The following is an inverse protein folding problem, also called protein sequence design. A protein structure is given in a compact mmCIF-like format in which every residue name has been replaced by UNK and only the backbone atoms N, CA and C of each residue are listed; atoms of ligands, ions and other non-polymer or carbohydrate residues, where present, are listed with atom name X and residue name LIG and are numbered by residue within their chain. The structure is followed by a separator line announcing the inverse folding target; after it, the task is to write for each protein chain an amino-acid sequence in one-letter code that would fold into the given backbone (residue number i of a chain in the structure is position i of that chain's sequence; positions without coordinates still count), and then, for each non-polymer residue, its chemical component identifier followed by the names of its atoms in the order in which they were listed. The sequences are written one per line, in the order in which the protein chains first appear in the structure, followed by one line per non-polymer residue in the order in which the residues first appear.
data_IF_003726712326
#
_entry.id   IF_003726712326
#
_cell.length_a   1.000
_cell.length_b   1.000
_cell.length_c   1.000
_cell.angle_alpha   90.00
_cell.angle_beta   90.00
_cell.angle_gamma   90.00
#
_symmetry.space_group_name_H-M   'P 1'
#
loop_
_entity.id
_entity.type
_entity.pdbx_description
1 polymer ?
#
# COMPACT_ATOMS: atom_id res chain seq x y z
N UNK A 1 -7.86 -0.23 5.30
CA UNK A 1 -8.31 -0.52 3.72
C UNK A 1 -8.61 1.87 4.15
N UNK A 2 -9.49 2.12 4.66
CA UNK A 2 -10.14 3.30 5.03
C UNK A 2 -9.17 4.23 6.09
N UNK A 3 -9.08 3.98 7.10
CA UNK A 3 -8.11 4.42 7.56
C UNK A 3 -6.64 5.18 6.81
N UNK A 4 -6.28 4.16 6.10
CA UNK A 4 -4.34 4.05 5.36
C UNK A 4 -4.72 4.96 4.71
N UNK A 5 -6.06 4.85 3.47
CA UNK A 5 -6.09 5.77 2.28
C UNK A 5 -6.52 7.24 2.57
N UNK A 6 -7.06 7.63 3.92
CA UNK A 6 -7.73 8.96 4.01
C UNK A 6 -6.38 9.22 4.93
N UNK A 7 -5.27 8.29 5.76
CA UNK A 7 -3.72 8.70 5.40
C UNK A 7 -3.31 9.11 4.65
N UNK A 8 -2.85 8.70 3.21
CA UNK A 8 -2.49 9.24 2.54
C UNK A 8 -3.08 9.99 1.58
N UNK A 9 -4.45 10.53 1.70
CA UNK A 9 -4.96 12.02 1.00
C UNK A 9 -4.36 13.30 2.34
N UNK A 10 -4.04 12.95 2.83
CA UNK A 10 -3.43 14.00 3.81
C UNK A 10 -2.15 14.75 3.38
N UNK A 11 -2.37 16.26 3.05
CA UNK A 11 -1.51 16.26 2.94
C UNK A 11 0.23 16.00 4.01
N UNK A 12 1.33 15.82 2.75
CA UNK A 12 2.58 15.28 3.92
C UNK A 12 2.28 15.89 5.17
N UNK A 13 2.71 17.21 5.08
CA UNK A 13 2.63 18.60 6.10
C UNK A 13 1.89 18.10 7.42
N UNK A 14 0.62 17.76 7.33
CA UNK A 14 -0.62 17.18 8.14
C UNK A 14 -0.12 15.62 8.62
N UNK A 15 0.38 15.13 7.71
CA UNK A 15 -0.06 13.87 8.51
C UNK A 15 0.89 13.18 9.75
N UNK A 16 1.48 13.96 10.35
CA UNK A 16 2.12 14.02 11.83
C UNK A 16 0.61 14.04 12.87
N UNK A 17 -0.21 14.97 11.82
CA UNK A 17 -1.58 15.11 13.22
C UNK A 17 -2.25 13.66 13.08
N UNK A 18 -2.26 12.95 11.96
CA UNK A 18 -2.98 11.90 11.95
C UNK A 18 -2.15 10.23 11.83
N UNK A 19 -1.63 10.05 12.53
CA UNK A 19 -0.45 9.23 12.49
C UNK A 19 -1.18 7.76 13.16
N UNK A 20 -2.25 8.02 14.13
CA UNK A 20 -3.00 6.86 14.43
C UNK A 20 -3.73 6.13 13.44
N UNK A 21 -3.60 6.47 11.97
CA UNK A 21 -4.77 6.15 11.06
C UNK A 21 -3.82 5.10 10.27
N UNK A 22 -2.40 5.27 10.59
CA UNK A 22 -1.58 4.26 9.97
C UNK A 22 -1.27 3.16 11.06
N UNK A 23 -1.58 3.14 12.39
CA UNK A 23 -0.82 2.33 13.44
C UNK A 23 -2.13 1.59 14.30
N UNK A 24 -3.36 2.45 13.94
CA UNK A 24 -5.16 2.13 14.86
C UNK A 24 -5.09 0.52 14.00
N UNK A 25 -4.94 -0.12 13.04
CA UNK A 25 -5.14 -1.75 12.38
C UNK A 25 -4.83 -2.14 12.96
N UNK A 26 -3.56 -1.82 13.88
CA UNK A 26 -2.13 -2.92 14.69
C UNK A 26 -3.17 -3.66 15.88
N UNK A 27 -3.80 -2.93 16.33
CA UNK A 27 -4.40 -3.08 17.96
C UNK A 27 -5.24 -4.27 17.45
N UNK A 28 -6.10 -4.69 16.84
CA UNK A 28 -6.85 -5.01 16.52
C UNK A 28 -6.57 -6.53 15.18
N UNK A 29 -5.22 -6.18 14.44
CA UNK A 29 -4.85 -7.24 13.38
C UNK A 29 -4.79 -8.42 13.68
N UNK A 30 -4.59 -8.88 14.84
CA UNK A 30 -4.86 -10.35 15.26
C UNK A 30 -6.32 -11.20 15.79
N UNK A 31 -7.03 -10.40 16.14
CA UNK A 31 -8.88 -10.61 15.84
C UNK A 31 -8.93 -11.19 15.02
N UNK A 32 -9.02 -11.26 14.31
CA UNK A 32 -9.51 -11.64 12.59
C UNK A 32 -8.17 -12.05 11.95
N UNK A 33 -8.92 -13.21 11.26
CA UNK A 33 -7.45 -13.27 9.24
C UNK A 33 -8.06 -12.48 8.67
N UNK A 34 -7.65 -10.84 8.44
CA UNK A 34 -7.98 -10.19 7.65
C UNK A 34 -7.13 -10.77 6.38
N UNK A 35 -7.98 -9.61 5.13
CA UNK A 35 -7.43 -9.21 4.37
C UNK A 35 -7.32 -7.90 4.03
N UNK A 36 -6.31 -7.16 3.44
CA UNK A 36 -5.91 -5.71 3.29
C UNK A 36 -6.33 -5.71 1.74
N UNK A 37 -7.61 -5.12 1.63
CA UNK A 37 -8.08 -4.93 -0.06
C UNK A 37 -7.89 -3.32 -0.22
N UNK A 38 -7.93 -3.12 -1.66
CA UNK A 38 -8.04 -2.09 -2.09
C UNK A 38 -8.86 -2.94 -3.44
N UNK A 39 -10.33 -3.11 -3.06
CA UNK A 39 -11.09 -3.71 -4.28
C UNK A 39 -11.96 -2.36 -5.19
N UNK A 40 -12.29 -2.99 -6.38
CA UNK A 40 -13.44 -1.77 -7.30
C UNK A 40 -14.01 -0.73 -6.04
N UNK A 41 -14.38 -1.03 -5.36
CA UNK A 41 -15.75 -0.13 -4.53
C UNK A 41 -14.46 0.76 -4.13
N UNK A 42 -13.18 0.95 -4.29
CA UNK A 42 -12.26 2.13 -3.55
C UNK A 42 -11.79 2.82 -4.74
N UNK A 43 -12.76 2.48 -5.84
CA UNK A 43 -12.21 3.13 -7.45
C UNK A 43 -13.08 3.83 -8.17
N UNK A 44 -14.36 3.77 -7.40
CA UNK A 44 -16.09 4.03 -8.31
C UNK A 44 -16.43 5.30 -7.47
N UNK A 45 -17.69 5.68 -7.86
CA UNK A 45 -18.95 6.82 -7.19
C UNK A 45 -18.19 8.14 -7.01
N UNK A 46 -17.30 8.75 -7.72
CA UNK A 46 -16.44 10.21 -7.08
C UNK A 46 -15.21 10.01 -6.14
N UNK A 47 -14.94 8.38 -5.51
CA UNK A 47 -13.56 8.26 -4.44
C UNK A 47 -12.36 8.76 -5.41
N UNK A 48 -12.54 8.52 -7.06
CA UNK A 48 -11.25 8.83 -7.32
C UNK A 48 -10.41 7.61 -7.29
N UNK A 49 -9.41 7.68 -8.27
CA UNK A 49 -8.60 6.17 -9.03
C UNK A 49 -7.26 6.38 -7.29
N UNK A 50 -6.84 5.48 -7.11
CA UNK A 50 -5.74 5.75 -5.59
C UNK A 50 -4.67 6.48 -6.18
N UNK A 51 -3.98 6.93 -7.21
CA UNK A 51 -3.24 7.86 -7.94
C UNK A 51 -3.62 8.89 -7.20
N UNK A 52 -4.74 9.24 -7.71
CA UNK A 52 -5.88 10.68 -7.33
C UNK A 52 -6.31 10.95 -6.56
N UNK A 53 -6.09 10.14 -5.30
CA UNK A 53 -6.34 9.96 -3.59
C UNK A 53 -4.69 11.11 -3.57
N UNK A 54 -3.83 10.82 -4.16
CA UNK A 54 -2.50 11.04 -3.67
C UNK A 54 -2.48 12.29 -3.70
N UNK A 55 -1.92 13.22 -2.32
CA UNK A 55 -1.54 14.74 -2.70
C UNK A 55 -0.45 15.16 -3.52
N UNK A 56 -0.19 16.45 -3.86
CA UNK A 56 0.95 16.96 -4.68
C UNK A 56 0.81 16.86 -6.06
N UNK A 57 2.17 17.52 -6.51
CA UNK A 57 2.04 17.43 -8.33
C UNK A 57 2.54 15.65 -8.58
N UNK A 58 2.33 15.90 -9.52
CA UNK A 58 2.67 14.39 -10.73
C UNK A 58 3.17 13.24 -9.85
N UNK A 59 4.35 13.79 -9.70
CA UNK A 59 5.53 13.14 -8.98
C UNK A 59 5.73 12.80 -8.22
N UNK A 60 5.06 13.28 -6.76
CA UNK A 60 5.02 12.90 -5.65
C UNK A 60 3.23 12.30 -5.49
N UNK A 61 2.57 12.60 -6.09
CA UNK A 61 1.31 11.10 -6.22
C UNK A 61 1.73 10.15 -6.73
N UNK A 62 2.90 9.87 -7.73
CA UNK A 62 3.47 8.83 -8.17
C UNK A 62 4.07 7.90 -6.90
N UNK A 63 5.50 8.67 -6.20
CA UNK A 63 6.06 8.41 -5.10
C UNK A 63 5.01 7.92 -3.95
N UNK A 64 4.16 8.57 -3.28
CA UNK A 64 3.01 8.29 -2.19
C UNK A 64 2.43 7.42 -2.45
N UNK A 65 2.24 6.29 -3.87
CA UNK A 65 1.80 5.35 -4.13
C UNK A 65 2.07 4.12 -4.23
N UNK A 66 3.80 4.21 -4.56
CA UNK A 66 4.81 3.55 -4.42
C UNK A 66 5.16 3.42 -2.87
N UNK A 67 5.04 4.43 -2.10
CA UNK A 67 5.53 3.93 -0.66
C UNK A 67 4.30 3.53 0.16
N UNK A 68 2.89 4.11 -0.32
CA UNK A 68 1.71 3.43 0.16
C UNK A 68 1.98 1.97 -0.02
N UNK A 69 2.16 1.46 -1.24
CA UNK A 69 2.26 -0.19 -1.70
C UNK A 69 3.48 -1.04 -1.13
N UNK A 70 4.11 -0.15 -1.04
CA UNK A 70 5.58 -0.51 -0.14
C UNK A 70 5.09 -1.04 1.43
N UNK A 71 4.51 0.24 2.33
CA UNK A 71 3.12 -0.23 3.47
C UNK A 71 2.73 -1.51 3.58
N UNK A 72 1.72 -1.35 2.82
CA UNK A 72 0.76 -2.80 2.25
C UNK A 72 1.17 -3.78 1.96
N UNK A 73 2.29 -4.32 0.79
CA UNK A 73 2.84 -5.37 1.29
C UNK A 73 3.22 -6.09 2.64
N UNK A 74 4.12 -4.77 3.25
CA UNK A 74 4.88 -4.85 4.45
C UNK A 74 3.92 -5.07 5.55
N UNK A 75 2.53 -4.53 5.81
CA UNK A 75 2.08 -4.41 6.92
C UNK A 75 1.47 -6.18 7.08
N UNK A 76 0.84 -6.49 8.10
CA UNK A 76 0.49 -8.21 8.97
C UNK A 76 -1.07 -8.21 7.49
N UNK A 77 -1.33 -9.43 7.17
CA UNK A 77 -2.60 -9.74 6.77
C UNK A 77 -2.37 -9.98 4.72
N UNK A 78 -2.89 -10.47 4.48
CA UNK A 78 -3.28 -10.90 2.84
C UNK A 78 -3.61 -10.01 1.97
N UNK A 79 -3.22 -9.49 0.70
CA UNK A 79 -3.18 -8.56 -0.07
C UNK A 79 -4.08 -8.73 -1.21
N UNK A 80 -5.13 -7.57 -1.67
CA UNK A 80 -6.05 -7.68 -2.39
C UNK A 80 -5.75 -6.58 -3.09
N UNK A 81 -5.26 -6.26 -4.87
CA UNK A 81 -5.30 -5.23 -5.23
C UNK A 81 -6.02 -5.18 -7.15
N UNK A 82 -7.28 -4.42 -6.86
CA UNK A 82 -8.35 -4.51 -7.67
C UNK A 82 -7.71 -4.31 -9.34
N UNK A 83 -7.74 -4.38 -10.24
CA UNK A 83 -7.26 -4.08 -11.47
C UNK A 83 -7.19 -2.76 -11.84
N UNK A 84 -6.26 -2.26 -13.08
CA UNK A 84 -6.14 -0.57 -12.83
C UNK A 84 -5.28 -0.47 -11.20
N UNK A 85 -5.24 -0.72 -10.52
CA UNK A 85 -4.64 -0.03 -9.61
C UNK A 85 -2.80 -0.42 -9.51
N UNK A 86 -2.66 -1.66 -10.38
CA UNK A 86 -1.40 -2.21 -10.23
C UNK A 86 -0.01 -1.27 -10.91
N UNK A 87 -1.00 -0.59 -12.31
CA UNK A 87 -0.21 0.79 -13.18
C UNK A 87 -0.81 1.85 -12.90
N UNK A 88 -1.10 1.92 -11.50
CA UNK A 88 -2.00 3.54 -11.46
C UNK A 88 -2.76 4.43 -12.21
N UNK A 89 -3.34 3.50 -12.79
CA UNK A 89 -4.82 4.29 -13.95
C UNK A 89 -5.35 5.42 -13.16
N UNK A 90 -5.10 6.42 -13.55
CA UNK A 90 -5.78 7.83 -13.08
C UNK A 90 -6.88 7.87 -13.30
N UNK A 91 -7.89 7.27 -13.99
CA UNK A 91 -9.48 7.48 -14.36
C UNK A 91 -10.00 6.79 -13.14
N UNK A 92 -11.00 7.10 -12.35
CA UNK A 92 -12.24 5.92 -11.80
C UNK A 92 -12.36 4.76 -13.09
N UNK A 93 -12.32 3.78 -12.16
CA UNK A 93 -12.98 2.34 -13.00
C UNK A 93 -14.34 2.93 -13.41
N UNK A 94 -14.27 2.39 -14.84
CA UNK A 94 -15.96 2.38 -15.09
C UNK A 94 -16.04 0.88 -15.98
N UNK A 95 -17.01 0.70 -15.46
CA UNK A 95 -17.95 -1.15 -16.08
C UNK A 95 -18.00 -1.02 -17.41
N UNK A 96 -18.13 0.03 -18.16
CA UNK A 96 -18.92 0.41 -19.54
C UNK A 96 -17.28 0.29 -20.48
N UNK A 97 -16.13 0.59 -20.13
CA UNK A 97 -14.72 0.83 -20.45
C UNK A 97 -13.78 0.06 -20.38
N UNK A 98 -12.86 -0.43 -21.29
CA UNK A 98 -11.79 -1.08 -20.77
C UNK A 98 -11.03 -0.30 -19.90
N UNK A 99 -9.70 -1.37 -19.26
CA UNK A 99 -8.66 -0.43 -18.34
C UNK A 99 -7.74 0.49 -19.15
N UNK A 100 -7.15 1.40 -18.88
CA UNK A 100 -6.08 2.54 -19.22
C UNK A 100 -4.87 2.05 -19.75
N UNK A 101 -5.08 0.90 -20.49
CA UNK A 101 -3.92 0.36 -21.15
C UNK A 101 -2.72 0.69 -21.77
N UNK A 102 -3.12 2.09 -22.50
CA UNK A 102 -2.63 3.11 -23.73
C UNK A 102 -1.32 4.03 -22.36
N UNK A 103 -1.56 4.09 -20.90
CA UNK A 103 -0.76 4.28 -20.10
C UNK A 103 0.65 3.50 -20.12
N UNK A 104 1.00 2.22 -20.31
CA UNK A 104 2.03 1.51 -20.39
C UNK A 104 2.62 1.31 -21.89
N UNK A 105 2.01 2.24 -22.80
CA UNK A 105 1.94 1.97 -24.50
C UNK A 105 3.49 2.84 -24.02
N UNK A 106 4.87 2.76 -25.03
CA UNK A 106 6.21 3.96 -25.53
C UNK A 106 6.81 3.12 -24.59
N UNK A 107 7.43 4.50 -24.25
CA UNK A 107 9.10 5.12 -23.29
C UNK A 107 8.44 4.47 -22.11
N UNK A 108 9.55 3.84 -21.21
CA UNK A 108 9.51 3.79 -19.61
C UNK A 108 9.16 4.65 -19.10
N UNK A 109 8.37 4.66 -18.36
CA UNK A 109 7.16 6.26 -17.51
C UNK A 109 6.84 5.90 -15.85
N UNK A 110 6.32 6.50 -15.37
CA UNK A 110 5.73 6.49 -13.87
C UNK A 110 4.45 5.14 -13.76
N UNK A 111 3.50 5.16 -14.98
CA UNK A 111 2.71 4.20 -14.77
C UNK A 111 4.14 2.42 -14.86
N UNK A 112 4.45 2.44 -15.75
CA UNK A 112 5.53 1.27 -15.84
C UNK A 112 6.15 0.93 -14.61
N UNK A 113 7.05 2.15 -14.36
CA UNK A 113 7.04 1.93 -12.43
C UNK A 113 7.17 1.33 -11.17
N UNK A 114 5.21 1.99 -11.89
CA UNK A 114 4.52 1.52 -10.39
C UNK A 114 4.11 0.00 -10.78
N UNK A 115 3.87 -0.30 -11.96
CA UNK A 115 3.87 -2.00 -12.30
C UNK A 115 4.61 -2.60 -12.14
N UNK A 116 5.84 -2.14 -12.28
CA UNK A 116 6.94 -3.35 -11.77
C UNK A 116 7.61 -3.46 -10.38
N UNK A 117 7.16 -2.25 -10.03
CA UNK A 117 7.01 -2.26 -8.27
C UNK A 117 6.11 -3.15 -7.60
N UNK A 118 4.76 -3.76 -8.58
CA UNK A 118 4.15 -4.47 -8.04
C UNK A 118 4.35 -5.65 -8.31
N UNK A 119 5.51 -6.38 -9.37
CA UNK A 119 5.75 -7.18 -10.06
C UNK A 119 6.57 -7.64 -8.58
N UNK A 120 8.14 -6.80 -8.65
CA UNK A 120 8.83 -6.63 -7.66
C UNK A 120 8.92 -7.32 -6.12
N UNK A 121 7.36 -6.20 -5.39
CA UNK A 121 7.18 -6.92 -4.45
C UNK A 121 6.10 -7.81 -4.22
N UNK A 122 5.40 -8.65 -5.46
CA UNK A 122 4.67 -9.70 -5.50
C UNK A 122 5.87 -10.83 -5.37
N UNK A 123 7.06 -10.54 -6.21
CA UNK A 123 8.01 -11.73 -5.92
C UNK A 123 8.90 -11.70 -4.62
N UNK A 124 8.95 -10.45 -4.47
CA UNK A 124 9.50 -10.40 -2.98
C UNK A 124 8.51 -11.06 -1.74
N UNK A 125 7.16 -10.78 -1.73
CA UNK A 125 6.05 -11.62 -0.95
C UNK A 125 6.28 -13.21 -0.78
N UNK A 126 6.51 -13.52 -2.04
CA UNK A 126 6.75 -15.26 -2.31
C UNK A 126 7.68 -15.21 -2.08
N UNK A 127 9.07 -14.64 -2.12
CA UNK A 127 10.43 -15.30 -1.94
C UNK A 127 10.63 -15.05 -0.38
N UNK A 128 10.09 -14.37 0.29
CA UNK A 128 10.41 -13.82 1.65
C UNK A 128 8.95 -14.37 3.03
N UNK A 129 9.08 -16.08 3.56
CA UNK A 129 8.50 -16.31 4.30
C UNK A 129 7.91 -15.29 5.66
N UNK A 130 9.18 -14.63 5.95
CA UNK A 130 8.20 -13.62 7.48
C UNK A 130 7.11 -12.95 6.71
N UNK A 131 7.50 -12.16 5.52
CA UNK A 131 6.21 -11.48 4.97
C UNK A 131 4.43 -11.75 4.81
N UNK A 132 4.29 -13.75 4.97
CA UNK A 132 3.21 -14.25 5.11
C UNK A 132 3.20 -15.16 5.77
N UNK A 133 4.06 -15.83 6.30
CA UNK A 133 3.53 -17.09 6.82
C UNK A 133 3.08 -16.54 8.36
N UNK A 134 3.15 -15.89 9.30
CA UNK A 134 2.67 -15.37 10.43
C UNK A 134 1.76 -14.56 10.92
N UNK A 135 1.11 -13.94 9.62
CA UNK A 135 0.48 -12.53 9.18
C UNK A 135 -0.71 -12.55 10.42
N UNK A 136 -1.12 -14.16 11.08
CA UNK A 136 -2.12 -14.09 12.36
C UNK A 136 -1.88 -14.07 13.55
N UNK A 137 -0.41 -14.31 13.69
CA UNK A 137 -0.16 -14.32 15.03
C UNK A 137 0.74 -12.88 15.45
N UNK A 138 0.60 -12.68 17.13
CA UNK A 138 0.93 -11.17 17.37
C UNK A 138 3.23 -11.39 17.65
N UNK A 139 3.69 -12.42 17.28
CA UNK A 139 4.88 -12.30 17.23
C UNK A 139 5.28 -12.41 15.84
N UNK A 140 4.13 -12.67 14.36
CA UNK A 140 4.57 -12.45 13.38
C UNK A 140 5.11 -10.97 12.91
N UNK A 141 4.71 -9.86 14.00
CA UNK A 141 4.77 -8.37 13.51
C UNK A 141 5.43 -7.56 15.01
N UNK A 142 6.31 -7.06 14.73
CA UNK A 142 6.52 -6.09 16.06
C UNK A 142 7.19 -4.46 15.46
N UNK A 143 6.81 -3.63 16.01
CA UNK A 143 6.59 -2.30 15.64
C UNK A 143 8.40 -2.29 16.20
N UNK A 144 8.90 -1.53 15.19
CA UNK A 144 9.77 -0.84 15.76
C UNK A 144 10.21 0.58 16.72
N UNK A 145 9.79 0.62 18.09
CA UNK A 145 9.85 1.58 18.87
C UNK A 145 8.72 3.06 18.84
N UNK A 146 8.09 2.97 20.06
CA UNK A 146 7.21 4.25 19.64
C UNK A 146 7.99 4.64 21.34
N UNK A 147 8.67 6.08 21.04
CA UNK A 147 8.60 6.72 21.72
C UNK A 147 9.46 8.61 21.23
N UNK A 148 10.17 8.11 20.18
CA UNK A 148 11.09 9.25 19.69
C UNK A 148 11.26 9.38 18.21
N UNK A 149 10.17 8.74 16.61
CA UNK A 149 10.48 8.95 15.51
C UNK A 149 9.62 9.42 14.99
N UNK A 150 9.61 10.88 14.56
CA UNK A 150 8.75 11.98 14.05
C UNK A 150 8.37 11.11 12.25
N UNK A 151 8.59 9.93 12.40
CA UNK A 151 8.90 8.68 11.25
C UNK A 151 8.51 7.52 11.11
N UNK A 152 7.42 6.66 10.66
CA UNK A 152 6.78 5.25 10.35
C UNK A 152 8.62 5.02 9.40
N UNK A 153 9.39 3.98 10.42
CA UNK A 153 9.94 3.11 10.05
C UNK A 153 9.19 1.31 10.19
N UNK A 154 8.79 1.26 9.23
CA UNK A 154 8.25 -0.53 9.14
C UNK A 154 9.98 -1.43 8.79
N UNK A 155 9.90 -1.88 9.80
CA UNK A 155 11.17 -3.12 9.94
C UNK A 155 10.64 -4.12 9.34
N UNK A 156 11.21 -4.16 8.27
CA UNK A 156 10.65 -5.45 7.21
C UNK A 156 11.03 -6.74 8.12
N UNK A 157 10.02 -7.66 8.13
CA UNK A 157 9.86 -8.87 8.73
C UNK A 157 10.78 -9.77 8.27
N UNK A 158 11.72 -9.61 7.37
CA UNK A 158 12.71 -10.46 6.62
C UNK A 158 13.74 -10.41 7.72
N UNK A 159 14.44 -9.58 8.38
CA UNK A 159 15.19 -9.22 9.29
C UNK A 159 15.54 -10.20 10.73
N UNK A 160 14.16 -10.95 10.72
CA UNK A 160 14.54 -11.79 12.18
C UNK A 160 14.86 -13.08 11.65
N UNK A 161 14.39 -13.46 11.02
CA UNK A 161 14.49 -15.40 10.79
C UNK A 161 15.70 -15.67 10.02
N UNK A 162 16.70 -14.85 9.13
CA UNK A 162 17.79 -14.86 8.97
C UNK A 162 18.61 -15.14 10.13
N UNK A 163 18.85 -15.69 10.80
CA UNK A 163 19.50 -15.48 12.39
C UNK A 163 19.17 -16.63 13.45
N UNK A 164 18.47 -17.29 12.84
CA UNK A 164 18.36 -18.87 13.53
C UNK A 164 18.73 -19.99 13.14
#
# INVERSE_FOLDING_TARGET
MHDTLNYMKCDPVHRKYHHNQMTFGMLYAYTENFVLPISHDEVVHGKKSILDRMPGDAWQKFANLRAYYGFMWAHPGKKLLFMGCEFAQGREWNFDTSLDWHLLEGLDNWHNGVQRLVRDLNHCYRQQAPLYERDYRPDGFRMAGGRRSRQLGVRLRALRFAGQ
#
